data_IF_979768965761
#
_entry.id   IF_979768965761
#
_cell.length_a   1.000
_cell.length_b   1.000
_cell.length_c   1.000
_cell.angle_alpha   90.00
_cell.angle_beta   90.00
_cell.angle_gamma   90.00
#
_symmetry.space_group_name_H-M   'P 1'
#
loop_
_entity.id
_entity.type
_entity.pdbx_description
1 polymer ?
#
# COMPACT_ATOMS: atom_id res chain seq x y z
N UNK A 1 -21.28 -16.58 2.66
CA UNK A 1 -22.59 -16.28 3.73
C UNK A 1 -21.40 -15.23 4.44
N UNK A 2 -21.96 -14.16 4.66
CA UNK A 2 -21.89 -12.65 4.85
C UNK A 2 -21.06 -12.75 6.64
N UNK A 3 -20.25 -12.10 6.62
CA UNK A 3 -19.61 -11.41 7.98
C UNK A 3 -19.06 -12.11 8.92
N UNK A 4 -18.24 -11.46 9.78
CA UNK A 4 -17.49 -10.03 9.21
C UNK A 4 -16.38 -10.24 11.22
N UNK A 5 -15.25 -9.69 11.02
CA UNK A 5 -14.41 -8.86 11.98
C UNK A 5 -14.44 -8.74 13.67
N UNK A 6 -13.21 -8.95 13.82
CA UNK A 6 -12.10 -8.83 14.36
C UNK A 6 -13.40 -8.05 16.37
N UNK A 7 -12.16 -8.23 17.42
CA UNK A 7 -11.92 -7.36 18.26
C UNK A 7 -11.43 -7.94 19.56
N UNK A 8 -9.73 -7.65 19.56
CA UNK A 8 -9.21 -7.79 20.84
C UNK A 8 -9.53 -6.96 21.89
N UNK A 9 -9.89 -7.17 22.95
CA UNK A 9 -9.50 -6.25 24.28
C UNK A 9 -9.26 -6.88 25.84
N UNK A 10 -8.08 -6.72 26.19
CA UNK A 10 -7.34 -6.12 27.10
C UNK A 10 -8.37 -6.40 28.67
N UNK A 11 -8.42 -7.14 29.81
CA UNK A 11 -7.70 -6.80 31.02
C UNK A 11 -8.48 -5.17 31.90
N UNK A 12 -9.10 -5.56 32.91
CA UNK A 12 -9.00 -5.02 34.36
C UNK A 12 -9.76 -5.51 35.25
N UNK A 13 -9.75 -6.69 36.24
CA UNK A 13 -8.86 -6.81 37.44
C UNK A 13 -9.56 -5.36 37.93
N UNK A 14 -10.66 -5.48 39.56
CA UNK A 14 -10.84 -5.75 40.65
C UNK A 14 -12.43 -4.43 41.03
N UNK A 15 -13.29 -4.73 41.87
CA UNK A 15 -13.08 -4.44 42.92
C UNK A 15 -14.73 -4.84 44.00
N UNK A 16 -13.90 -5.54 45.08
CA UNK A 16 -15.11 -6.46 45.96
C UNK A 16 -15.77 -4.92 47.17
N UNK A 17 -16.78 -4.81 46.78
CA UNK A 17 -17.44 -3.64 47.99
C UNK A 17 -18.70 -3.60 48.43
N UNK A 18 -18.85 -3.96 49.48
CA UNK A 18 -19.88 -4.33 50.16
C UNK A 18 -21.41 -3.18 50.10
N UNK A 19 -22.42 -4.14 50.00
CA UNK A 19 -24.15 -3.72 49.67
C UNK A 19 -24.33 -3.18 51.68
N UNK A 20 -24.28 -2.13 51.66
CA UNK A 20 -24.92 -1.47 52.59
C UNK A 20 -25.88 -0.29 51.98
N UNK A 21 -27.31 -0.30 52.57
CA UNK A 21 -28.80 0.58 51.64
C UNK A 21 -28.53 1.65 52.93
N UNK A 22 -28.31 2.31 52.65
CA UNK A 22 -28.98 3.81 52.75
C UNK A 22 -29.86 4.28 52.23
N UNK A 23 -30.90 4.34 52.81
CA UNK A 23 -32.26 5.62 52.32
C UNK A 23 -31.84 6.92 52.03
N UNK A 24 -31.33 7.00 51.37
CA UNK A 24 -31.24 8.92 50.60
C UNK A 24 -32.82 9.38 50.92
N UNK A 25 -32.93 10.53 51.31
CA UNK A 25 -34.32 11.11 50.71
C UNK A 25 -34.28 11.81 49.18
N UNK A 26 -35.44 11.22 48.61
CA UNK A 26 -36.18 12.07 47.21
C UNK A 26 -35.82 13.47 47.43
N UNK A 27 -35.04 14.64 46.92
CA UNK A 27 -34.28 15.99 47.00
C UNK A 27 -35.41 15.77 45.32
N UNK A 28 -36.41 16.94 45.64
CA UNK A 28 -37.03 17.12 44.28
C UNK A 28 -36.06 17.42 43.02
N UNK A 29 -36.70 16.85 41.71
CA UNK A 29 -36.11 17.00 41.07
C UNK A 29 -35.98 18.31 40.86
N UNK A 30 -35.00 19.26 40.54
CA UNK A 30 -35.00 20.76 39.75
C UNK A 30 -35.13 20.67 38.49
N UNK A 31 -36.41 20.68 38.13
CA UNK A 31 -36.52 20.75 36.82
C UNK A 31 -35.21 21.69 35.66
N UNK A 32 -34.40 21.60 35.67
CA UNK A 32 -33.53 22.20 34.55
C UNK A 32 -34.48 22.41 33.31
N UNK A 33 -35.61 23.43 33.05
CA UNK A 33 -36.17 23.75 31.92
C UNK A 33 -34.43 24.47 31.49
N UNK A 34 -34.28 23.43 30.15
CA UNK A 34 -33.65 23.91 29.39
C UNK A 34 -33.96 25.32 28.66
N UNK A 35 -32.87 26.03 28.66
CA UNK A 35 -32.65 27.82 28.70
C UNK A 35 -32.88 27.93 26.75
N UNK A 36 -33.95 27.81 26.12
CA UNK A 36 -33.99 27.70 24.97
C UNK A 36 -33.80 28.84 24.27
N UNK A 37 -32.13 28.92 23.84
CA UNK A 37 -31.80 30.35 22.76
C UNK A 37 -32.60 30.21 21.38
N UNK A 38 -33.29 30.98 21.47
CA UNK A 38 -33.38 31.29 20.11
C UNK A 38 -33.29 32.33 18.76
N UNK A 39 -33.10 31.82 18.07
CA UNK A 39 -32.13 33.10 17.08
C UNK A 39 -33.57 33.68 16.24
N UNK A 40 -33.26 35.24 16.19
CA UNK A 40 -34.19 36.08 15.24
C UNK A 40 -33.72 36.97 14.66
N UNK A 41 -34.54 36.87 13.32
CA UNK A 41 -33.53 37.15 11.97
C UNK A 41 -32.87 36.05 11.04
N UNK A 42 -31.85 36.14 10.47
CA UNK A 42 -31.68 35.56 9.16
C UNK A 42 -30.14 35.60 9.31
N UNK A 43 -29.49 34.17 9.32
CA UNK A 43 -28.16 34.84 9.05
C UNK A 43 -27.46 35.17 7.86
N UNK A 44 -25.91 35.91 7.47
CA UNK A 44 -25.58 36.04 6.45
C UNK A 44 -25.40 34.56 5.66
N UNK A 45 -25.28 34.66 4.10
CA UNK A 45 -24.82 33.95 3.62
C UNK A 45 -23.72 33.49 2.81
N UNK A 46 -23.41 32.84 2.95
CA UNK A 46 -21.66 32.21 3.15
C UNK A 46 -21.42 32.63 1.23
N UNK A 47 -20.05 33.45 0.79
CA UNK A 47 -19.55 33.18 -0.09
C UNK A 47 -19.71 32.33 -1.41
N UNK A 48 -19.39 32.44 -2.57
CA UNK A 48 -19.30 31.16 -3.13
C UNK A 48 -18.05 31.02 -3.08
N UNK A 49 -17.44 29.71 -3.43
CA UNK A 49 -15.86 29.22 -3.94
C UNK A 49 -15.69 29.54 -5.26
N UNK A 50 -14.48 30.48 -5.46
CA UNK A 50 -13.70 30.64 -6.74
C UNK A 50 -13.62 29.08 -7.20
N UNK A 51 -13.49 28.70 -8.72
CA UNK A 51 -13.43 27.31 -9.61
C UNK A 51 -11.97 27.57 -9.41
N UNK A 52 -11.63 26.77 -9.64
CA UNK A 52 -10.10 26.58 -10.07
C UNK A 52 -10.14 26.13 -11.41
N UNK A 53 -8.94 26.86 -11.96
CA UNK A 53 -8.32 26.91 -12.80
C UNK A 53 -7.97 25.89 -13.61
N UNK A 54 -8.41 25.55 -14.93
CA UNK A 54 -8.33 24.43 -15.78
C UNK A 54 -6.54 24.12 -15.96
N UNK A 55 -6.02 23.49 -16.10
CA UNK A 55 -4.52 22.93 -16.32
C UNK A 55 -4.56 22.79 -17.70
N UNK A 56 -3.03 23.49 -18.26
CA UNK A 56 -3.20 23.11 -19.85
C UNK A 56 -2.47 22.02 -20.36
N UNK A 57 -2.64 21.70 -21.41
CA UNK A 57 -2.29 19.83 -22.26
C UNK A 57 -1.40 20.20 -22.23
N UNK A 58 -1.12 19.14 -22.53
CA UNK A 58 0.49 18.48 -22.81
C UNK A 58 0.83 19.01 -24.04
N UNK A 59 1.80 19.65 -24.47
CA UNK A 59 2.87 19.55 -26.04
C UNK A 59 2.36 18.18 -26.93
N UNK A 60 2.43 17.84 -27.56
CA UNK A 60 1.97 16.89 -28.83
C UNK A 60 3.38 16.24 -29.30
N UNK A 61 4.02 15.12 -28.98
CA UNK A 61 4.76 14.76 -29.20
C UNK A 61 5.07 13.93 -30.70
N UNK A 62 6.22 14.11 -31.29
CA UNK A 62 6.46 14.25 -32.43
C UNK A 62 7.49 13.27 -32.83
N UNK A 63 7.44 12.52 -34.62
CA UNK A 63 8.47 12.25 -35.15
C UNK A 63 9.14 12.58 -36.23
N UNK A 64 10.60 12.87 -36.24
CA UNK A 64 10.55 13.80 -37.94
C UNK A 64 11.47 13.11 -38.64
N UNK A 65 11.85 13.04 -39.77
CA UNK A 65 12.93 12.78 -40.30
C UNK A 65 14.26 14.06 -40.61
N UNK A 66 15.31 14.40 -40.41
CA UNK A 66 16.30 14.98 -40.09
C UNK A 66 16.77 14.67 -41.93
N UNK A 67 16.66 15.11 -42.95
CA UNK A 67 17.57 14.92 -44.23
C UNK A 67 18.28 16.03 -45.04
N UNK A 68 17.90 17.16 -44.06
CA UNK A 68 18.61 18.00 -45.01
C UNK A 68 18.22 19.09 -45.18
N UNK A 69 16.75 19.15 -45.11
CA UNK A 69 15.99 20.11 -45.08
C UNK A 69 16.02 21.33 -43.56
N UNK A 70 15.44 22.41 -43.44
CA UNK A 70 14.94 23.51 -42.49
C UNK A 70 13.67 22.54 -42.16
N UNK A 71 13.31 22.24 -40.94
CA UNK A 71 12.50 21.43 -40.26
C UNK A 71 12.02 22.54 -38.53
N UNK A 72 11.10 22.88 -38.66
CA UNK A 72 10.49 23.64 -37.44
C UNK A 72 9.73 22.56 -36.84
N UNK A 73 9.15 22.59 -35.76
CA UNK A 73 8.56 21.22 -35.05
C UNK A 73 8.01 22.07 -33.48
N UNK A 74 6.53 22.35 -33.30
CA UNK A 74 5.85 23.11 -32.65
C UNK A 74 5.53 21.90 -31.61
N UNK A 75 5.93 21.70 -30.15
CA UNK A 75 5.75 20.84 -29.03
C UNK A 75 5.13 21.24 -27.91
N UNK A 76 4.95 22.56 -28.14
CA UNK A 76 4.65 23.36 -26.76
C UNK A 76 3.56 22.96 -25.85
N UNK A 77 3.51 22.59 -24.52
CA UNK A 77 2.46 22.72 -23.88
C UNK A 77 1.68 24.14 -23.59
N UNK A 78 0.70 23.63 -23.14
CA UNK A 78 -0.49 24.83 -23.28
C UNK A 78 -0.41 25.47 -21.47
N UNK A 79 -0.70 27.19 -21.77
CA UNK A 79 -0.99 27.58 -20.34
C UNK A 79 -2.19 27.08 -18.81
N UNK A 80 -1.87 26.74 -18.05
CA UNK A 80 -2.98 26.86 -17.01
C UNK A 80 -3.60 27.83 -16.62
N UNK A 81 -5.05 27.80 -16.93
CA UNK A 81 -5.44 28.99 -16.56
C UNK A 81 -5.97 29.52 -15.36
N UNK A 82 -5.86 30.84 -14.56
CA UNK A 82 -6.01 30.68 -13.04
C UNK A 82 -7.49 30.37 -12.93
N UNK A 83 -7.54 30.45 -10.99
CA UNK A 83 -8.38 30.27 -10.44
C UNK A 83 -9.48 31.53 -10.02
N UNK A 84 -10.43 31.43 -9.90
CA UNK A 84 -11.46 32.33 -9.77
C UNK A 84 -11.08 32.77 -8.40
N UNK A 85 -11.78 34.21 -8.08
CA UNK A 85 -11.53 34.51 -6.26
C UNK A 85 -12.87 34.26 -5.87
N UNK A 86 -13.15 33.92 -4.47
CA UNK A 86 -14.16 34.01 -3.50
C UNK A 86 -14.74 34.81 -3.75
N UNK A 87 -15.80 34.40 -3.18
CA UNK A 87 -17.35 35.36 -3.61
C UNK A 87 -17.13 35.80 -1.45
N UNK A 88 -17.51 37.22 -1.50
CA UNK A 88 -17.76 37.91 -0.53
C UNK A 88 -18.89 37.00 0.48
N UNK A 89 -18.99 36.55 1.60
CA UNK A 89 -20.06 36.56 2.92
C UNK A 89 -21.11 37.80 2.83
N UNK A 90 -22.25 37.54 2.93
CA UNK A 90 -23.63 38.44 3.07
C UNK A 90 -23.79 38.63 4.41
N UNK A 91 -24.19 40.13 4.52
CA UNK A 91 -24.37 40.52 5.86
C UNK A 91 -25.77 39.36 6.52
N UNK A 92 -25.39 39.33 7.09
CA UNK A 92 -27.02 38.43 7.92
C UNK A 92 -28.46 39.95 8.00
N UNK A 93 -29.37 39.05 8.19
CA UNK A 93 -30.58 40.23 8.29
C UNK A 93 -30.80 40.77 9.88
N UNK A 94 -30.56 41.52 10.43
CA UNK A 94 -30.55 42.23 12.01
C UNK A 94 -31.46 42.99 11.91
N UNK A 95 -33.12 42.16 12.25
CA UNK A 95 -33.97 42.80 12.16
C UNK A 95 -34.19 43.25 13.86
N UNK A 96 -35.35 44.20 14.41
CA UNK A 96 -35.42 44.32 16.27
C UNK A 96 -35.30 42.85 17.12
N UNK A 97 -34.18 43.04 17.76
CA UNK A 97 -34.88 42.41 18.63
C UNK A 97 -35.58 42.36 19.43
N UNK A 98 -36.69 41.15 19.34
CA UNK A 98 -37.83 40.92 20.34
C UNK A 98 -37.17 41.31 21.69
N UNK A 99 -38.42 41.86 22.61
CA UNK A 99 -38.07 42.59 23.76
C UNK A 99 -39.14 41.84 24.66
N UNK A 100 -38.75 41.32 26.04
CA UNK A 100 -39.84 40.85 26.98
C UNK A 100 -40.00 39.33 26.88
N UNK A 101 -39.38 38.93 26.30
CA UNK A 101 -39.43 37.32 25.50
C UNK A 101 -38.90 36.95 26.81
N UNK A 102 -40.09 35.31 27.07
CA UNK A 102 -38.87 34.35 28.29
C UNK A 102 -38.46 33.31 27.74
N UNK A 103 -37.19 33.74 27.19
CA UNK A 103 -36.62 33.17 26.25
C UNK A 103 -34.74 33.78 26.16
N UNK A 104 -33.60 32.82 26.20
CA UNK A 104 -32.51 33.32 25.68
C UNK A 104 -32.37 33.67 23.73
N UNK A 105 -31.80 34.62 23.71
CA UNK A 105 -31.70 35.23 22.13
C UNK A 105 -30.51 35.07 22.00
N UNK A 106 -30.44 34.32 20.47
CA UNK A 106 -28.81 34.30 19.70
C UNK A 106 -29.52 35.57 18.39
N UNK A 107 -28.14 35.97 18.23
CA UNK A 107 -28.39 37.17 17.30
C UNK A 107 -27.67 36.19 15.88
N UNK A 108 -28.19 37.01 14.58
CA UNK A 108 -27.68 36.08 13.15
C UNK A 108 -26.22 36.06 13.05
N UNK A 109 -25.88 35.41 12.73
CA UNK A 109 -24.61 35.35 11.97
C UNK A 109 -24.11 35.76 10.74
N UNK A 110 -23.17 36.44 11.01
CA UNK A 110 -22.92 36.90 9.53
C UNK A 110 -21.72 35.62 8.82
N UNK A 111 -22.13 35.35 7.23
CA UNK A 111 -21.37 34.43 6.02
C UNK A 111 -20.02 34.61 6.40
N UNK A 112 -19.82 33.64 5.55
CA UNK A 112 -17.78 32.98 5.56
C UNK A 112 -17.88 33.74 4.43
N UNK A 113 -16.78 34.09 3.81
CA UNK A 113 -15.97 34.67 2.53
C UNK A 113 -15.70 33.35 1.98
N UNK A 114 -15.90 32.93 0.72
CA UNK A 114 -15.93 31.69 0.15
C UNK A 114 -14.28 31.73 -0.32
N UNK A 115 -13.91 30.55 -0.61
CA UNK A 115 -12.11 29.74 -1.04
C UNK A 115 -11.67 30.59 -2.04
N UNK A 116 -10.99 31.67 -2.60
CA UNK A 116 -9.75 31.43 -3.71
C UNK A 116 -10.01 30.13 -4.59
N UNK A 117 -9.99 29.79 -5.61
CA UNK A 117 -9.54 28.91 -6.52
C UNK A 117 -8.13 28.55 -6.74
N UNK A 118 -7.71 27.41 -6.67
CA UNK A 118 -6.28 26.94 -7.18
C UNK A 118 -6.35 27.44 -8.80
N UNK A 119 -5.22 27.70 -9.06
CA UNK A 119 -4.49 27.87 -10.26
C UNK A 119 -3.93 26.86 -11.51
N UNK A 120 -4.16 26.67 -12.52
CA UNK A 120 -4.54 25.50 -13.07
C UNK A 120 -2.64 24.85 -13.81
N UNK A 121 -2.17 24.04 -13.60
CA UNK A 121 -0.77 23.83 -13.71
C UNK A 121 -0.40 23.76 -15.71
N UNK A 122 1.06 24.60 -16.06
CA UNK A 122 1.56 24.59 -17.16
C UNK A 122 1.34 23.08 -17.66
N UNK A 123 0.77 23.06 -19.13
CA UNK A 123 1.17 21.40 -19.75
C UNK A 123 2.61 21.50 -19.79
N UNK A 124 3.17 19.91 -20.19
CA UNK A 124 4.39 19.79 -20.42
C UNK A 124 4.71 20.33 -21.64
N UNK A 125 5.71 20.22 -22.18
CA UNK A 125 6.45 20.37 -23.86
C UNK A 125 6.43 18.68 -24.24
N UNK A 126 5.94 18.83 -25.69
CA UNK A 126 5.81 17.07 -25.95
C UNK A 126 7.18 16.63 -26.45
N UNK A 127 7.37 15.28 -26.57
CA UNK A 127 9.14 15.01 -26.47
C UNK A 127 8.99 14.41 -28.23
N UNK A 128 10.58 15.09 -28.82
CA UNK A 128 10.63 15.02 -30.29
C UNK A 128 11.62 13.64 -30.43
N UNK A 129 11.23 12.78 -31.62
CA UNK A 129 12.25 11.84 -31.93
C UNK A 129 12.42 12.23 -33.29
N UNK A 130 13.94 12.58 -33.52
CA UNK A 130 14.31 12.58 -34.64
C UNK A 130 15.50 11.88 -34.96
N UNK A 131 15.07 11.34 -36.68
CA UNK A 131 15.68 9.84 -37.30
C UNK A 131 16.81 11.05 -38.54
N UNK A 132 17.91 10.45 -38.57
CA UNK A 132 19.20 10.85 -38.82
C UNK A 132 20.14 10.15 -39.29
N UNK A 133 20.53 10.87 -40.14
CA UNK A 133 22.09 9.83 -40.32
C UNK A 133 23.25 10.75 -40.37
N UNK A 134 23.69 11.84 -41.02
CA UNK A 134 24.22 12.89 -40.27
C UNK A 134 24.02 13.98 -39.61
N UNK A 135 25.01 14.06 -38.25
CA UNK A 135 24.81 14.87 -37.33
C UNK A 135 24.55 16.27 -37.40
N UNK A 136 25.42 16.87 -38.60
CA UNK A 136 25.01 18.03 -39.22
C UNK A 136 24.20 18.66 -39.43
N UNK A 137 23.24 17.38 -40.03
CA UNK A 137 21.93 18.15 -40.22
C UNK A 137 21.11 18.11 -38.79
N UNK A 138 21.11 17.75 -38.15
CA UNK A 138 20.04 18.18 -36.91
C UNK A 138 20.45 19.69 -36.53
N UNK A 139 20.99 20.54 -36.73
CA UNK A 139 21.75 21.43 -37.07
C UNK A 139 20.13 22.66 -38.01
N UNK A 140 19.60 22.12 -38.24
CA UNK A 140 18.07 22.37 -39.25
C UNK A 140 17.03 22.44 -39.19
N UNK A 141 17.13 21.71 -37.72
CA UNK A 141 15.62 21.06 -37.06
C UNK A 141 15.64 22.39 -35.83
N UNK A 142 14.62 22.64 -35.88
CA UNK A 142 14.24 24.01 -35.10
C UNK A 142 13.41 23.49 -34.32
N UNK A 143 13.41 22.91 -32.73
CA UNK A 143 12.08 22.49 -31.49
C UNK A 143 12.22 23.12 -31.00
N UNK A 144 10.30 23.72 -31.22
CA UNK A 144 10.23 24.37 -29.70
C UNK A 144 8.84 23.47 -28.99
N UNK A 145 9.68 23.12 -27.87
CA UNK A 145 8.99 22.16 -26.51
C UNK A 145 9.09 22.79 -25.21
N UNK A 146 8.76 23.94 -24.90
CA UNK A 146 8.74 24.56 -24.49
C UNK A 146 7.52 24.04 -23.47
N UNK A 147 7.79 23.94 -22.03
CA UNK A 147 6.31 24.00 -21.45
C UNK A 147 5.02 25.45 -20.89
N UNK A 148 3.74 24.84 -21.29
CA UNK A 148 3.39 25.82 -20.74
C UNK A 148 3.28 26.55 -19.24
N UNK A 149 2.78 27.60 -19.02
CA UNK A 149 2.68 28.99 -18.39
C UNK A 149 2.13 28.22 -16.54
N UNK A 150 2.26 28.31 -15.81
CA UNK A 150 1.65 28.06 -14.55
C UNK A 150 0.09 28.92 -14.28
N UNK A 151 -1.00 28.82 -14.10
CA UNK A 151 -2.14 29.67 -13.69
C UNK A 151 -1.82 30.66 -12.30
N UNK A 152 -2.37 31.49 -12.20
CA UNK A 152 -2.48 31.97 -10.96
C UNK A 152 -3.90 31.57 -9.75
N UNK A 153 -3.64 31.44 -8.50
CA UNK A 153 -4.58 31.07 -7.74
C UNK A 153 -5.82 32.38 -7.00
N UNK A 154 -6.73 31.63 -6.98
CA UNK A 154 -7.98 33.49 -7.08
C UNK A 154 -7.60 33.45 -5.13
N UNK A 155 -8.17 34.99 -5.07
CA UNK A 155 -8.12 35.33 -3.56
C UNK A 155 -9.73 34.29 -2.85
N UNK A 156 -9.18 34.45 -1.62
CA UNK A 156 -10.53 34.48 -1.04
C UNK A 156 -11.37 35.62 -0.57
N UNK A 157 -12.46 35.14 -0.48
CA UNK A 157 -13.64 36.08 0.15
C UNK A 157 -13.32 36.91 1.31
N UNK A 158 -14.19 37.62 1.39
CA UNK A 158 -13.64 38.38 2.95
C UNK A 158 -15.40 37.73 3.93
N UNK A 159 -15.46 37.55 4.90
CA UNK A 159 -16.76 36.74 5.69
C UNK A 159 -17.37 38.69 5.95
N UNK A 160 -18.37 38.29 6.11
CA UNK A 160 -19.59 39.39 6.74
C UNK A 160 -19.29 39.37 8.41
N UNK A 161 -19.53 40.37 9.11
CA UNK A 161 -20.41 40.76 10.63
C UNK A 161 -21.04 40.27 11.15
N UNK A 162 -21.36 39.61 12.06
CA UNK A 162 -22.77 39.50 12.49
C UNK A 162 -23.52 40.28 13.48
N UNK A 163 -24.81 40.16 13.36
CA UNK A 163 -25.77 41.12 13.97
C UNK A 163 -25.02 41.53 15.59
N UNK A 164 -25.30 42.09 16.25
CA UNK A 164 -25.61 42.66 17.90
C UNK A 164 -26.74 42.69 18.50
N UNK A 165 -26.93 42.06 19.50
CA UNK A 165 -28.01 42.23 20.66
C UNK A 165 -28.31 43.69 20.97
N UNK A 166 -29.25 44.18 20.83
CA UNK A 166 -29.52 45.87 21.90
C UNK A 166 -29.11 45.49 23.25
N UNK A 167 -30.11 44.89 23.17
CA UNK A 167 -30.40 44.42 24.95
C UNK A 167 -29.52 42.65 25.16
N UNK A 168 -27.95 43.21 25.80
CA UNK A 168 -27.71 41.44 26.11
C UNK A 168 -28.03 40.86 27.27
N UNK A 169 -29.20 41.42 28.31
CA UNK A 169 -29.98 41.06 29.42
C UNK A 169 -31.32 41.46 29.90
N UNK A 170 -32.47 40.55 29.89
CA UNK A 170 -33.37 41.38 30.75
C UNK A 170 -34.04 40.18 31.61
N UNK A 171 -34.97 40.94 32.66
CA UNK A 171 -35.86 39.84 33.37
C UNK A 171 -37.50 39.95 32.73
N UNK A 172 -38.31 38.74 33.27
CA UNK A 172 -39.28 38.70 32.57
C UNK A 172 -40.09 38.64 34.38
N UNK A 173 -41.04 38.88 34.85
CA UNK A 173 -41.81 38.42 35.91
C UNK A 173 -42.64 37.72 35.33
N UNK A 174 -42.59 36.23 36.05
CA UNK A 174 -43.37 34.90 35.65
C UNK A 174 -44.25 34.25 37.01
N UNK A 175 -45.43 34.51 36.38
CA UNK A 175 -46.12 34.04 38.19
C UNK A 175 -47.04 32.91 37.52
N UNK A 176 -46.91 31.87 38.37
CA UNK A 176 -47.28 30.15 38.85
C UNK A 176 -48.06 30.11 39.94
N UNK A 177 -49.76 29.84 39.91
CA UNK A 177 -50.44 30.20 40.95
C UNK A 177 -50.24 31.03 42.18
N UNK A 178 -50.39 31.96 41.43
CA UNK A 178 -50.10 33.55 42.47
C UNK A 178 -49.02 33.74 43.27
N UNK A 179 -47.61 32.57 42.63
CA UNK A 179 -46.38 32.89 43.48
C UNK A 179 -45.55 33.39 42.03
N UNK A 180 -44.88 34.74 42.43
CA UNK A 180 -44.45 34.89 40.72
C UNK A 180 -42.42 35.63 41.32
N UNK A 181 -42.34 34.87 40.33
CA UNK A 181 -40.80 35.15 40.40
C UNK A 181 -40.09 35.86 39.23
N UNK A 182 -38.63 36.38 39.18
CA UNK A 182 -38.06 36.82 38.42
C UNK A 182 -36.92 35.97 37.19
N UNK A 183 -37.58 35.70 36.11
CA UNK A 183 -36.43 34.83 35.78
C UNK A 183 -35.41 36.06 34.55
N UNK A 184 -34.28 35.18 34.42
CA UNK A 184 -33.17 36.57 33.64
C UNK A 184 -33.14 35.81 32.52
N UNK A 185 -32.64 36.40 31.45
CA UNK A 185 -32.04 35.83 30.24
C UNK A 185 -31.38 36.36 29.23
N UNK A 186 -30.83 36.16 28.90
CA UNK A 186 -29.53 36.32 27.71
C UNK A 186 -29.44 36.90 26.09
N UNK A 187 -28.75 37.72 25.73
CA UNK A 187 -28.33 37.63 24.42
C UNK A 187 -27.24 37.45 24.04
N UNK A 188 -26.83 36.86 22.85
CA UNK A 188 -25.38 37.05 22.20
C UNK A 188 -25.18 37.09 21.23
N UNK A 189 -24.38 38.17 20.81
CA UNK A 189 -24.08 38.40 20.02
C UNK A 189 -23.98 37.56 18.54
N UNK A 190 -24.18 37.48 17.11
CA UNK A 190 -23.89 36.94 15.95
C UNK A 190 -22.59 36.79 15.58
N UNK A 191 -21.89 35.57 15.26
CA UNK A 191 -20.22 35.63 15.45
C UNK A 191 -19.74 36.29 13.57
N UNK A 192 -18.81 36.80 13.61
CA UNK A 192 -18.48 37.05 12.37
C UNK A 192 -18.13 36.18 11.69
N UNK A 193 -18.60 36.03 10.22
CA UNK A 193 -18.12 35.24 9.32
C UNK A 193 -16.49 35.22 8.66
N UNK A 194 -15.97 33.94 8.78
CA UNK A 194 -14.54 33.66 7.89
C UNK A 194 -13.93 34.13 6.74
N UNK A 195 -12.85 34.46 6.77
CA UNK A 195 -12.10 34.97 5.35
C UNK A 195 -12.09 33.68 4.46
N UNK A 196 -12.26 33.74 3.59
CA UNK A 196 -11.54 32.26 2.77
C UNK A 196 -10.36 32.19 2.47
N UNK A 197 -9.99 31.17 2.30
CA UNK A 197 -8.54 31.45 1.54
C UNK A 197 -8.20 31.17 0.42
N UNK A 198 -6.56 32.21 0.04
CA UNK A 198 -6.29 32.16 -1.35
C UNK A 198 -5.80 30.65 -1.98
N UNK A 199 -6.59 30.63 -3.40
CA UNK A 199 -5.70 29.51 -3.91
C UNK A 199 -4.32 29.30 -4.04
N UNK A 200 -3.85 28.67 -4.80
CA UNK A 200 -2.21 28.18 -4.70
C UNK A 200 -2.18 28.24 -5.97
N UNK A 201 -0.81 29.18 -6.41
CA UNK A 201 -0.92 29.11 -8.02
C UNK A 201 -0.50 27.92 -8.75
N UNK A 202 -0.55 27.38 -10.17
CA UNK A 202 0.15 26.43 -10.36
C UNK A 202 1.25 26.49 -10.58
N UNK A 203 1.91 25.53 -11.06
CA UNK A 203 3.20 25.21 -11.54
C UNK A 203 3.76 25.30 -13.45
N UNK A 204 4.83 25.57 -13.54
CA UNK A 204 4.66 25.52 -15.07
C UNK A 204 5.29 24.19 -15.69
N UNK A 205 5.02 24.25 -16.93
CA UNK A 205 5.46 22.78 -17.17
C UNK A 205 6.97 22.80 -17.28
N UNK A 206 7.32 21.16 -17.79
CA UNK A 206 8.65 20.96 -18.01
C UNK A 206 9.02 20.85 -19.76
N UNK A 207 10.28 21.28 -19.87
CA UNK A 207 10.69 21.17 -21.64
C UNK A 207 10.35 19.39 -21.86
N UNK A 208 10.17 19.62 -22.96
CA UNK A 208 10.28 18.35 -23.52
C UNK A 208 11.07 17.85 -24.19
N UNK A 209 11.38 16.40 -24.44
CA UNK A 209 12.94 15.57 -24.29
C UNK A 209 12.91 15.41 -25.92
N UNK A 210 14.65 15.46 -26.14
CA UNK A 210 15.01 14.98 -27.30
C UNK A 210 15.50 13.57 -27.41
N UNK A 211 14.95 12.38 -28.47
CA UNK A 211 15.14 11.16 -28.96
C UNK A 211 15.61 11.54 -30.16
N UNK A 212 17.15 10.90 -30.31
CA UNK A 212 17.60 10.46 -31.51
C UNK A 212 18.02 9.24 -31.77
N UNK A 213 17.44 8.95 -32.89
CA UNK A 213 17.84 7.67 -33.86
C UNK A 213 18.74 7.96 -34.94
N UNK A 214 19.99 7.22 -35.32
CA UNK A 214 20.54 7.35 -36.33
C UNK A 214 20.62 6.79 -37.60
N UNK A 215 19.39 6.38 -37.47
CA UNK A 215 19.10 5.78 -39.25
C UNK A 215 17.55 6.42 -39.30
N UNK A 216 17.20 6.37 -40.77
CA UNK A 216 16.14 6.68 -40.95
C UNK A 216 15.05 5.64 -40.76
N UNK A 217 15.30 4.35 -40.65
CA UNK A 217 14.17 2.72 -40.53
C UNK A 217 13.56 3.32 -39.01
N UNK A 218 12.25 3.49 -38.77
CA UNK A 218 11.66 3.48 -37.41
C UNK A 218 12.02 2.37 -36.89
N UNK A 219 12.23 2.62 -34.98
CA UNK A 219 12.49 1.70 -34.70
C UNK A 219 11.09 0.45 -34.37
N UNK A 220 11.26 -0.64 -34.69
CA UNK A 220 10.38 -1.75 -34.00
C UNK A 220 9.77 -1.20 -33.12
N UNK A 221 8.28 -2.10 -32.39
CA UNK A 221 8.06 -2.17 -30.97
C UNK A 221 9.22 -3.35 -29.73
N UNK A 222 9.64 -2.14 -29.14
CA UNK A 222 10.25 -2.87 -27.86
C UNK A 222 9.39 -3.68 -26.89
N UNK A 223 9.74 -5.00 -26.46
CA UNK A 223 9.18 -5.66 -25.31
C UNK A 223 10.44 -6.47 -24.67
N UNK A 224 10.81 -5.57 -23.69
CA UNK A 224 11.94 -5.35 -22.78
C UNK A 224 11.42 -6.65 -21.43
N UNK A 225 10.33 -6.50 -21.45
CA UNK A 225 9.27 -7.26 -20.31
C UNK A 225 8.69 -8.49 -20.49
N UNK A 226 8.22 -9.76 -20.71
CA UNK A 226 7.42 -10.36 -20.85
C UNK A 226 6.53 -11.45 -19.39
N UNK A 227 5.48 -11.52 -19.37
CA UNK A 227 4.52 -12.61 -18.40
C UNK A 227 3.64 -13.38 -19.15
N UNK A 228 3.91 -14.49 -18.99
CA UNK A 228 3.26 -15.53 -19.65
C UNK A 228 2.70 -16.90 -18.88
N UNK A 229 1.86 -17.81 -19.10
CA UNK A 229 1.54 -19.05 -18.53
C UNK A 229 2.75 -19.71 -19.14
N UNK A 230 3.30 -20.45 -18.28
CA UNK A 230 4.15 -21.91 -18.26
C UNK A 230 4.00 -22.56 -19.51
N UNK A 231 2.97 -22.99 -19.55
CA UNK A 231 2.66 -23.78 -20.66
C UNK A 231 3.23 -22.45 -22.32
N UNK A 232 3.08 -21.78 -22.66
CA UNK A 232 3.90 -20.97 -23.61
C UNK A 232 4.79 -20.86 -23.80
N UNK A 233 5.84 -20.85 -22.47
CA UNK A 233 7.25 -21.23 -22.39
C UNK A 233 7.76 -22.19 -23.35
N UNK A 234 6.71 -23.99 -22.69
CA UNK A 234 7.21 -25.07 -22.86
C UNK A 234 7.13 -25.40 -24.62
N UNK A 235 6.15 -24.65 -25.07
CA UNK A 235 6.21 -24.69 -26.56
C UNK A 235 6.97 -24.16 -27.71
N UNK A 236 7.14 -23.30 -27.37
CA UNK A 236 8.45 -22.60 -28.31
C UNK A 236 9.50 -21.26 -27.11
N UNK A 237 10.71 -21.18 -27.65
CA UNK A 237 11.15 -20.02 -27.71
C UNK A 237 10.17 -18.73 -27.57
N UNK A 238 10.46 -17.95 -26.88
CA UNK A 238 9.53 -16.40 -26.72
C UNK A 238 10.82 -15.41 -27.02
N UNK A 239 10.36 -14.45 -27.78
CA UNK A 239 11.28 -13.63 -28.22
C UNK A 239 11.37 -12.31 -27.22
N UNK A 240 12.41 -11.78 -26.44
CA UNK A 240 12.48 -10.49 -26.15
C UNK A 240 13.26 -9.21 -26.99
N UNK A 241 12.60 -7.98 -26.38
CA UNK A 241 13.43 -6.82 -27.40
C UNK A 241 13.72 -5.63 -26.53
N UNK A 242 15.03 -5.13 -26.46
CA UNK A 242 15.24 -3.63 -25.90
C UNK A 242 15.31 -2.63 -26.49
N UNK A 243 15.52 -1.60 -26.52
CA UNK A 243 16.35 -0.53 -27.15
C UNK A 243 17.16 0.25 -26.18
N UNK A 244 18.75 -0.01 -26.30
CA UNK A 244 19.33 1.03 -25.45
C UNK A 244 19.59 2.66 -25.95
N UNK A 245 19.30 2.50 -24.86
CA UNK A 245 19.29 4.62 -24.96
C UNK A 245 20.86 5.05 -24.08
N UNK A 246 21.65 5.53 -24.73
CA UNK A 246 22.72 6.67 -23.94
C UNK A 246 22.04 8.34 -23.26
N UNK A 247 22.15 8.19 -22.30
CA UNK A 247 21.57 10.12 -21.72
C UNK A 247 22.86 10.81 -22.13
N UNK A 248 22.68 11.74 -22.65
CA UNK A 248 23.80 12.81 -23.20
C UNK A 248 23.03 13.93 -22.53
N UNK A 249 24.07 15.19 -22.43
CA UNK A 249 23.37 16.71 -22.74
C UNK A 249 24.19 17.85 -23.56
N UNK A 250 23.54 18.83 -23.92
CA UNK A 250 24.35 19.46 -24.86
C UNK A 250 23.13 19.39 -26.23
N UNK A 251 21.73 19.28 -25.63
CA UNK A 251 20.61 19.32 -27.03
C UNK A 251 20.75 20.51 -27.78
N UNK A 252 20.35 21.65 -27.24
CA UNK A 252 20.65 22.99 -27.82
C UNK A 252 21.74 23.05 -28.29
N UNK A 253 23.08 22.61 -28.31
CA UNK A 253 24.28 22.62 -28.84
C UNK A 253 23.79 21.30 -30.35
N UNK A 254 23.01 20.81 -30.43
CA UNK A 254 22.96 19.54 -31.47
C UNK A 254 21.71 20.46 -32.51
N UNK A 255 20.97 21.06 -32.09
CA UNK A 255 19.59 21.82 -33.09
C UNK A 255 20.22 22.93 -33.66
N UNK A 256 18.76 23.22 -34.43
CA UNK A 256 18.86 24.15 -34.94
C UNK A 256 18.87 25.69 -33.66
N UNK A 257 19.69 26.68 -34.04
CA UNK A 257 20.16 27.83 -32.98
C UNK A 257 18.53 28.41 -32.64
N UNK A 258 17.86 28.87 -31.65
CA UNK A 258 16.11 28.83 -30.81
C UNK A 258 15.76 27.88 -30.75
N UNK A 259 16.42 27.10 -30.65
CA UNK A 259 15.80 25.35 -29.91
C UNK A 259 15.20 25.33 -28.59
N UNK A 260 14.36 25.29 -28.13
CA UNK A 260 13.85 25.36 -26.49
C UNK A 260 13.28 23.78 -26.46
N UNK A 261 14.37 22.94 -25.77
CA UNK A 261 14.13 21.64 -25.68
C UNK A 261 14.65 21.51 -23.93
N UNK A 262 14.40 20.25 -23.13
CA UNK A 262 15.40 19.54 -22.00
C UNK A 262 16.94 19.60 -22.74
N UNK A 263 17.95 20.08 -21.92
CA UNK A 263 19.63 19.62 -22.66
C UNK A 263 19.91 18.35 -22.30
N UNK A 264 19.08 17.38 -21.43
CA UNK A 264 19.33 16.16 -21.55
C UNK A 264 18.48 15.65 -22.87
N UNK A 265 18.98 14.48 -23.47
CA UNK A 265 18.65 13.64 -24.60
C UNK A 265 19.28 12.70 -24.69
N UNK A 266 18.37 11.70 -25.15
CA UNK A 266 18.56 10.26 -25.46
C UNK A 266 18.98 10.00 -26.86
N UNK A 267 19.94 9.33 -26.93
CA UNK A 267 20.87 8.65 -28.66
C UNK A 267 20.49 7.61 -28.47
N UNK A 268 19.95 7.19 -29.40
CA UNK A 268 19.45 5.33 -29.47
C UNK A 268 21.26 4.78 -30.06
N UNK A 269 21.53 3.67 -29.08
CA UNK A 269 22.56 2.88 -29.64
C UNK A 269 22.49 1.95 -30.57
N UNK A 270 21.58 1.06 -30.02
CA UNK A 270 21.42 -0.74 -30.70
C UNK A 270 20.16 -1.51 -29.96
N UNK A 271 19.64 -2.25 -30.37
CA UNK A 271 18.75 -3.20 -30.33
C UNK A 271 18.88 -4.25 -29.97
N UNK A 272 19.05 -4.95 -28.68
CA UNK A 272 18.79 -6.24 -28.03
C UNK A 272 17.89 -6.93 -28.03
N UNK A 273 17.93 -8.01 -28.61
CA UNK A 273 17.41 -9.25 -29.24
C UNK A 273 17.37 -10.39 -28.52
N UNK A 274 17.06 -11.46 -27.48
CA UNK A 274 16.83 -12.35 -26.94
C UNK A 274 15.73 -13.12 -27.19
N UNK A 275 15.98 -14.77 -26.91
CA UNK A 275 15.13 -15.68 -26.93
C UNK A 275 15.20 -16.34 -25.53
N UNK A 276 14.23 -16.33 -25.26
CA UNK A 276 13.70 -17.38 -23.91
C UNK A 276 13.32 -18.49 -24.12
N UNK A 277 13.31 -19.54 -23.25
CA UNK A 277 12.61 -21.10 -23.30
C UNK A 277 13.22 -22.14 -21.93
N UNK A 278 11.56 -22.13 -21.22
CA UNK A 278 11.73 -22.77 -20.14
C UNK A 278 11.97 -24.51 -20.80
N UNK A 279 12.55 -25.08 -20.29
CA UNK A 279 12.39 -26.30 -20.22
C UNK A 279 11.79 -27.39 -19.06
N UNK A 280 10.96 -28.44 -18.93
CA UNK A 280 10.60 -29.40 -18.27
C UNK A 280 11.46 -30.49 -17.91
N UNK A 281 12.35 -30.49 -16.43
CA UNK A 281 12.99 -31.71 -16.49
C UNK A 281 11.98 -32.76 -15.28
N UNK A 282 11.69 -31.85 -14.56
CA UNK A 282 11.02 -32.51 -13.17
C UNK A 282 9.99 -33.62 -13.15
N UNK A 283 10.46 -34.32 -12.58
CA UNK A 283 9.70 -35.37 -12.30
C UNK A 283 8.10 -35.19 -12.19
N UNK A 284 7.50 -34.32 -11.51
CA UNK A 284 6.25 -34.00 -11.69
C UNK A 284 5.51 -33.30 -12.73
N UNK A 285 4.54 -33.88 -13.35
CA UNK A 285 3.70 -33.26 -14.27
C UNK A 285 4.00 -31.62 -14.78
N UNK A 286 4.24 -31.31 -15.41
CA UNK A 286 3.72 -29.24 -15.67
C UNK A 286 2.27 -29.16 -15.64
N UNK A 287 1.71 -30.07 -15.95
CA UNK A 287 0.29 -29.92 -16.32
C UNK A 287 -0.69 -29.15 -14.54
N UNK A 288 0.46 -29.88 -13.42
CA UNK A 288 0.13 -29.51 -12.16
C UNK A 288 0.31 -28.08 -11.51
N UNK A 289 1.25 -27.22 -12.46
CA UNK A 289 1.97 -26.20 -12.31
C UNK A 289 1.11 -24.93 -13.80
N UNK A 290 -0.02 -25.38 -14.09
CA UNK A 290 -0.53 -24.14 -15.25
C UNK A 290 -0.77 -22.59 -14.94
N UNK A 291 -1.16 -22.54 -13.69
CA UNK A 291 -1.12 -21.45 -13.07
C UNK A 291 0.03 -20.80 -12.22
N UNK A 292 1.12 -21.47 -12.70
CA UNK A 292 3.00 -20.86 -13.03
C UNK A 292 2.83 -19.69 -13.99
N UNK A 293 3.38 -18.27 -14.29
CA UNK A 293 3.33 -17.30 -15.03
C UNK A 293 4.57 -16.72 -14.46
N UNK A 294 6.10 -17.61 -14.78
CA UNK A 294 7.09 -16.56 -15.09
C UNK A 294 7.19 -15.31 -15.53
N UNK A 295 7.98 -14.70 -15.29
CA UNK A 295 8.26 -12.99 -15.86
C UNK A 295 9.37 -13.05 -16.63
N UNK A 296 10.09 -13.07 -17.69
CA UNK A 296 11.43 -12.53 -18.16
C UNK A 296 11.50 -11.46 -18.28
N UNK A 297 12.93 -10.77 -18.18
CA UNK A 297 13.21 -9.25 -18.24
C UNK A 297 14.42 -8.68 -19.13
N UNK A 298 14.54 -8.49 -20.29
CA UNK A 298 15.88 -8.29 -21.00
C UNK A 298 16.57 -7.39 -19.99
N UNK A 299 17.70 -7.37 -19.52
CA UNK A 299 18.49 -6.16 -19.18
C UNK A 299 19.20 -5.74 -19.86
N UNK A 300 19.85 -4.30 -19.15
CA UNK A 300 20.56 -3.72 -20.40
C UNK A 300 21.99 -4.11 -21.05
N UNK A 301 22.27 -4.92 -19.85
CA UNK A 301 23.60 -6.08 -20.78
C UNK A 301 23.27 -7.26 -21.51
N UNK A 302 22.20 -7.26 -22.11
CA UNK A 302 21.86 -8.58 -22.84
C UNK A 302 21.08 -9.63 -22.28
N UNK A 303 21.27 -9.59 -20.91
CA UNK A 303 21.32 -11.02 -20.25
C UNK A 303 20.20 -11.10 -20.10
N UNK A 304 19.33 -12.34 -19.44
CA UNK A 304 17.49 -12.05 -19.40
C UNK A 304 17.46 -12.60 -17.61
N UNK A 305 16.68 -12.01 -17.36
CA UNK A 305 16.54 -12.19 -15.53
C UNK A 305 15.13 -13.00 -15.52
N UNK A 306 15.03 -13.94 -14.92
CA UNK A 306 13.89 -14.86 -14.96
C UNK A 306 13.26 -14.77 -13.47
N UNK A 307 12.04 -14.21 -13.48
CA UNK A 307 11.30 -14.20 -12.28
C UNK A 307 10.08 -15.07 -12.05
N UNK A 308 9.70 -15.79 -10.67
CA UNK A 308 9.28 -16.46 -10.81
C UNK A 308 8.12 -16.63 -9.33
N UNK A 309 6.72 -16.31 -9.28
CA UNK A 309 5.61 -16.32 -8.09
C UNK A 309 6.73 -16.85 -7.31
N UNK A 310 6.46 -16.16 -5.96
CA UNK A 310 6.68 -16.84 -4.62
C UNK A 310 5.94 -17.82 -4.30
N UNK A 311 4.89 -17.81 -4.63
CA UNK A 311 3.96 -19.22 -4.02
C UNK A 311 4.64 -20.83 -4.73
N UNK A 312 5.50 -20.42 -5.49
CA UNK A 312 6.44 -21.79 -6.11
C UNK A 312 7.73 -21.69 -5.35
N UNK A 313 8.22 -22.37 -5.07
CA UNK A 313 9.61 -22.84 -4.68
C UNK A 313 10.53 -24.07 -6.11
N UNK A 314 11.06 -23.32 -6.71
CA UNK A 314 11.90 -23.63 -7.64
C UNK A 314 13.12 -23.86 -7.75
N UNK A 315 13.70 -24.85 -7.97
CA UNK A 315 15.02 -25.02 -8.69
C UNK A 315 15.76 -25.90 -9.98
N UNK A 316 16.55 -25.22 -10.41
CA UNK A 316 16.98 -24.78 -11.38
C UNK A 316 18.21 -24.25 -12.22
N UNK A 317 18.18 -24.70 -13.67
CA UNK A 317 19.75 -24.01 -14.01
C UNK A 317 19.39 -23.29 -15.38
N UNK A 318 20.00 -22.35 -15.61
CA UNK A 318 20.42 -21.68 -17.12
C UNK A 318 21.63 -21.64 -18.03
N UNK A 319 21.25 -21.66 -19.01
CA UNK A 319 21.81 -22.17 -19.73
C UNK A 319 21.98 -20.97 -20.66
N UNK A 320 22.94 -20.63 -21.38
CA UNK A 320 23.36 -19.49 -22.77
C UNK A 320 24.08 -19.92 -23.43
N UNK A 321 23.39 -19.93 -25.21
CA UNK A 321 23.76 -20.47 -26.30
C UNK A 321 23.25 -19.39 -27.24
N UNK A 322 24.45 -18.39 -27.61
CA UNK A 322 23.85 -17.20 -28.51
C UNK A 322 22.60 -16.50 -27.98
N UNK A 323 22.08 -16.38 -28.81
CA UNK A 323 20.52 -15.41 -28.31
C UNK A 323 20.06 -15.93 -27.38
N UNK A 324 19.71 -17.04 -27.07
CA UNK A 324 18.71 -17.89 -26.65
C UNK A 324 19.55 -18.72 -25.17
N UNK A 325 18.79 -17.91 -24.18
CA UNK A 325 18.74 -18.28 -22.70
C UNK A 325 17.72 -19.28 -22.28
N UNK A 326 18.06 -20.74 -21.38
CA UNK A 326 17.17 -21.93 -21.26
C UNK A 326 17.48 -21.72 -19.97
N UNK A 327 15.67 -21.74 -19.64
CA UNK A 327 16.02 -22.60 -18.14
C UNK A 327 15.66 -23.70 -18.22
N UNK A 328 16.05 -24.63 -17.15
CA UNK A 328 15.73 -25.90 -16.88
C UNK A 328 15.18 -26.14 -15.27
N UNK A 329 13.79 -26.41 -15.67
CA UNK A 329 13.31 -26.90 -13.84
C UNK A 329 13.42 -28.00 -13.74
N UNK A 330 14.87 -28.33 -12.89
CA UNK A 330 14.26 -29.56 -11.92
C UNK A 330 13.53 -30.01 -10.80
N UNK A 331 13.34 -28.82 -10.07
CA UNK A 331 12.47 -29.01 -9.24
C UNK A 331 11.18 -28.13 -8.63
N UNK A 332 10.41 -28.46 -8.25
CA UNK A 332 8.75 -27.54 -7.91
C UNK A 332 7.58 -27.83 -6.99
N UNK A 333 7.95 -27.59 -6.52
CA UNK A 333 6.96 -27.39 -5.30
C UNK A 333 5.96 -25.69 -4.97
N UNK A 334 4.79 -26.04 -4.33
CA UNK A 334 3.71 -24.93 -4.06
C UNK A 334 4.00 -24.93 -2.52
N UNK A 335 4.45 -23.34 -2.13
CA UNK A 335 5.24 -22.79 -0.84
C UNK A 335 4.24 -23.24 0.56
N UNK A 336 2.93 -23.21 -0.05
CA UNK A 336 1.81 -23.37 0.90
C UNK A 336 1.80 -25.14 1.23
N UNK A 337 2.00 -25.70 0.29
CA UNK A 337 2.21 -27.31 0.49
C UNK A 337 3.51 -27.45 0.97
N UNK A 338 4.33 -27.22 0.48
CA UNK A 338 5.86 -27.27 1.61
C UNK A 338 5.72 -26.99 3.33
N UNK A 339 5.10 -26.63 3.78
CA UNK A 339 4.89 -26.12 5.51
C UNK A 339 4.07 -27.19 5.44
N UNK A 340 2.59 -27.67 5.18
CA UNK A 340 1.77 -28.43 6.17
C UNK A 340 1.96 -29.59 6.60
N UNK A 341 2.18 -29.91 7.92
CA UNK A 341 2.80 -30.86 8.34
C UNK A 341 1.57 -31.14 9.65
N UNK A 342 1.58 -31.92 10.11
CA UNK A 342 1.10 -32.54 11.42
C UNK A 342 1.20 -33.62 12.23
N UNK A 343 1.17 -33.54 13.47
CA UNK A 343 1.47 -34.77 14.14
C UNK A 343 0.64 -35.79 14.27
N UNK A 344 1.25 -36.94 14.10
CA UNK A 344 0.96 -38.53 13.93
C UNK A 344 0.36 -38.93 15.35
N UNK A 345 0.96 -40.13 14.93
CA UNK A 345 0.57 -40.91 16.30
C UNK A 345 1.99 -40.87 17.21
N UNK A 346 1.85 -41.63 18.37
CA UNK A 346 3.00 -41.76 19.23
C UNK A 346 3.16 -43.13 19.46
N UNK A 347 4.21 -44.14 19.51
CA UNK A 347 3.89 -45.10 19.92
C UNK A 347 5.62 -45.79 20.45
N UNK A 348 5.21 -47.06 21.31
CA UNK A 348 6.65 -47.28 21.89
C UNK A 348 6.75 -46.62 23.80
N UNK A 349 7.89 -46.77 24.10
CA UNK A 349 8.11 -46.39 25.17
C UNK A 349 9.42 -46.53 25.44
N UNK A 350 10.34 -45.98 26.68
CA UNK A 350 11.57 -45.89 26.63
C UNK A 350 12.62 -46.05 25.84
N UNK A 351 13.32 -46.93 25.58
CA UNK A 351 14.25 -46.83 24.13
C UNK A 351 13.68 -46.78 22.97
N UNK A 352 11.89 -47.47 22.82
CA UNK A 352 11.56 -47.60 21.67
C UNK A 352 10.90 -46.43 21.60
N UNK A 353 10.28 -45.13 21.93
CA UNK A 353 9.29 -44.19 22.33
C UNK A 353 9.84 -43.57 21.26
N UNK A 354 8.58 -43.31 19.75
CA UNK A 354 8.72 -42.87 18.67
C UNK A 354 7.22 -41.84 18.58
N UNK A 355 8.05 -40.78 17.96
CA UNK A 355 6.55 -39.85 17.34
C UNK A 355 6.41 -40.17 16.20
N UNK A 356 5.34 -39.66 15.17
CA UNK A 356 5.40 -39.56 14.20
C UNK A 356 4.60 -38.33 13.73
N UNK A 357 5.39 -38.09 12.71
CA UNK A 357 4.96 -36.50 12.11
C UNK A 357 4.97 -37.09 10.58
N UNK A 358 3.89 -36.46 9.64
CA UNK A 358 3.38 -36.21 8.60
C UNK A 358 3.29 -34.88 8.11
N UNK A 359 3.68 -35.07 6.92
CA UNK A 359 3.61 -34.02 5.31
C UNK A 359 2.53 -34.30 4.95
N UNK A 360 1.18 -33.56 5.05
CA UNK A 360 -0.19 -33.10 4.74
C UNK A 360 0.36 -32.88 3.12
N UNK A 361 1.06 -31.88 2.69
CA UNK A 361 1.03 -31.79 0.90
C UNK A 361 1.82 -32.83 0.55
N UNK A 362 2.58 -33.85 1.05
CA UNK A 362 3.51 -34.92 0.19
C UNK A 362 4.31 -34.03 -0.44
N UNK A 363 5.30 -33.57 -0.46
CA UNK A 363 6.67 -32.82 -0.71
C UNK A 363 7.63 -33.29 -0.81
N UNK A 364 7.97 -33.65 0.63
CA UNK A 364 9.01 -34.62 1.18
C UNK A 364 9.94 -35.32 0.28
N UNK A 365 9.62 -35.68 -0.81
CA UNK A 365 10.30 -36.51 -1.78
C UNK A 365 11.02 -35.28 -2.72
N UNK A 366 10.59 -34.10 -2.96
CA UNK A 366 11.23 -32.95 -4.06
C UNK A 366 11.97 -31.67 -2.96
N UNK A 367 11.58 -31.71 -1.58
CA UNK A 367 12.21 -30.71 -0.75
C UNK A 367 13.16 -31.40 0.33
N UNK A 368 14.95 -30.68 0.50
CA UNK A 368 15.37 -31.11 1.88
C UNK A 368 14.34 -30.64 3.46
N UNK A 369 14.76 -31.61 4.11
CA UNK A 369 13.60 -31.64 5.24
C UNK A 369 14.78 -31.75 6.83
N UNK A 370 14.74 -30.40 7.56
CA UNK A 370 15.71 -30.89 8.76
C UNK A 370 14.72 -30.85 10.18
N UNK A 371 14.75 -31.94 11.02
CA UNK A 371 14.01 -31.56 12.38
C UNK A 371 14.98 -31.37 13.55
N UNK A 372 14.83 -30.31 14.14
CA UNK A 372 15.45 -29.78 15.31
C UNK A 372 14.28 -29.98 16.83
N UNK A 373 14.56 -30.62 17.71
CA UNK A 373 13.91 -30.84 18.42
C UNK A 373 14.29 -29.75 19.81
N UNK A 374 12.76 -29.68 20.86
CA UNK A 374 13.12 -29.11 22.10
C UNK A 374 12.38 -30.04 22.83
N UNK A 375 12.43 -30.98 23.73
CA UNK A 375 11.79 -31.88 24.53
C UNK A 375 12.01 -31.60 25.93
N UNK A 376 10.72 -31.63 26.78
CA UNK A 376 11.06 -30.88 27.90
C UNK A 376 10.04 -31.88 29.08
N UNK A 377 10.51 -32.42 30.04
CA UNK A 377 9.16 -33.05 30.53
C UNK A 377 9.34 -32.31 32.31
N UNK A 378 8.15 -32.66 32.56
CA UNK A 378 7.72 -32.21 34.33
C UNK A 378 7.08 -33.59 35.34
N UNK A 379 7.89 -33.03 36.52
CA UNK A 379 6.69 -33.87 38.05
C UNK A 379 6.03 -33.10 38.17
N UNK A 380 5.79 -32.48 38.06
CA UNK A 380 4.27 -31.34 38.70
C UNK A 380 3.40 -31.90 37.79
N UNK A 381 1.77 -32.06 38.14
CA UNK A 381 0.87 -32.24 38.02
C UNK A 381 0.52 -30.87 36.68
N UNK A 382 0.02 -30.90 35.89
CA UNK A 382 -0.64 -30.31 34.58
C UNK A 382 -1.75 -29.93 34.79
N UNK A 383 -2.53 -30.23 35.76
CA UNK A 383 -3.71 -30.18 36.10
C UNK A 383 -3.85 -29.50 37.82
N UNK A 384 -2.47 -28.65 38.22
CA UNK A 384 -2.53 -28.37 39.57
C UNK A 384 -2.50 -26.87 39.03
N UNK A 385 -3.29 -25.59 40.59
CA UNK A 385 -3.33 -24.35 40.34
C UNK A 385 -2.08 -24.05 40.26
N UNK A 386 -0.68 -24.01 40.48
CA UNK A 386 0.84 -24.10 40.25
C UNK A 386 1.04 -23.98 38.86
N UNK A 387 2.01 -23.20 39.19
CA UNK A 387 2.71 -22.81 37.64
C UNK A 387 3.76 -24.26 37.34
N UNK A 388 3.22 -24.90 36.49
CA UNK A 388 4.34 -26.63 36.18
C UNK A 388 5.16 -26.24 35.45
N UNK A 389 6.56 -26.40 36.14
CA UNK A 389 7.78 -26.11 35.54
C UNK A 389 8.53 -26.84 34.92
N UNK A 390 8.53 -27.09 33.30
CA UNK A 390 9.42 -28.10 32.70
C UNK A 390 10.45 -27.77 32.74
N UNK A 391 11.60 -29.13 32.73
CA UNK A 391 12.94 -28.80 32.61
C UNK A 391 13.06 -29.88 31.15
N UNK A 392 13.97 -28.84 30.70
CA UNK A 392 14.55 -29.40 29.21
C UNK A 392 15.61 -30.30 29.37
N UNK A 393 15.38 -31.46 28.53
CA UNK A 393 15.95 -33.08 28.59
C UNK A 393 16.48 -33.21 27.26
N UNK A 394 16.49 -32.35 26.32
CA UNK A 394 17.35 -32.47 25.06
C UNK A 394 16.78 -31.26 24.19
N UNK A 395 18.00 -30.42 23.82
CA UNK A 395 17.38 -29.58 22.44
C UNK A 395 18.57 -29.72 21.76
N UNK A 396 18.42 -29.67 20.30
CA UNK A 396 18.92 -29.65 19.03
C UNK A 396 18.74 -30.20 17.64
N UNK A 397 19.55 -30.17 16.71
CA UNK A 397 19.38 -30.68 15.43
C UNK A 397 18.90 -32.18 15.71
N UNK A 398 18.13 -33.10 15.48
CA UNK A 398 18.07 -34.68 15.37
C UNK A 398 18.59 -35.07 14.42
N UNK A 399 19.87 -36.14 14.80
CA UNK A 399 20.35 -37.09 13.44
C UNK A 399 19.61 -38.21 12.45
N UNK A 400 20.24 -38.05 11.50
CA UNK A 400 19.55 -38.83 10.67
C UNK A 400 19.10 -40.30 10.75
N UNK A 401 20.21 -40.80 12.09
CA UNK A 401 20.33 -42.14 12.72
C UNK A 401 18.87 -42.70 13.34
N UNK A 402 18.18 -41.35 13.89
CA UNK A 402 17.21 -41.51 14.66
C UNK A 402 15.44 -40.83 13.94
N UNK A 403 15.69 -40.81 11.97
CA UNK A 403 14.59 -40.44 11.41
C UNK A 403 14.24 -41.69 10.65
N UNK A 404 13.66 -42.26 10.15
CA UNK A 404 13.09 -42.96 9.28
C UNK A 404 12.15 -42.50 8.41
N UNK A 405 11.90 -42.18 7.03
CA UNK A 405 11.49 -41.46 6.37
C UNK A 405 10.76 -42.59 5.39
N UNK A 406 9.06 -42.62 5.17
CA UNK A 406 8.27 -43.67 4.20
C UNK A 406 7.50 -42.60 3.85
N UNK A 407 7.69 -42.16 2.55
CA UNK A 407 7.01 -41.20 1.57
C UNK A 407 6.92 -40.08 2.32
N UNK A 408 5.37 -39.53 2.35
CA UNK A 408 5.27 -38.55 3.54
C UNK A 408 5.20 -38.55 4.91
N UNK A 409 5.54 -39.47 5.45
CA UNK A 409 5.57 -40.13 7.10
C UNK A 409 6.76 -40.19 7.73
N UNK A 410 7.28 -39.33 8.72
CA UNK A 410 8.29 -39.62 9.38
C UNK A 410 8.50 -39.95 10.84
N UNK A 411 9.44 -40.74 11.14
CA UNK A 411 8.78 -41.80 12.02
C UNK A 411 10.47 -41.25 13.06
N UNK A 412 10.05 -40.45 14.20
CA UNK A 412 11.56 -39.63 15.15
C UNK A 412 11.33 -40.47 16.39
N UNK A 413 12.48 -41.61 16.55
CA UNK A 413 12.97 -42.80 17.27
C UNK A 413 13.84 -41.80 18.44
N UNK A 414 12.99 -40.69 19.34
CA UNK A 414 13.30 -40.13 20.20
C UNK A 414 14.04 -40.80 21.69
N UNK A 415 13.40 -42.06 21.83
CA UNK A 415 13.99 -42.94 23.18
C UNK A 415 15.51 -43.43 22.43
N UNK A 416 15.81 -42.85 21.13
CA UNK A 416 17.27 -43.19 20.98
C UNK A 416 18.22 -42.51 21.19
N UNK A 417 17.25 -40.91 21.54
CA UNK A 417 18.51 -39.87 21.56
C UNK A 417 19.41 -39.74 23.46
N UNK A 418 20.07 -39.03 23.39
CA UNK A 418 20.75 -39.29 24.58
C UNK A 418 20.43 -38.48 25.85
N UNK A 419 18.96 -38.74 26.52
CA UNK A 419 17.97 -38.61 27.40
C UNK A 419 17.73 -39.96 28.18
N UNK A 420 17.84 -39.36 29.51
CA UNK A 420 17.71 -40.84 30.46
C UNK A 420 15.92 -41.26 29.99
N UNK A 421 16.16 -42.83 29.99
CA UNK A 421 14.47 -42.79 29.44
C UNK A 421 13.59 -43.19 30.70
N UNK A 422 13.87 -42.68 31.93
CA UNK A 422 12.86 -42.39 33.35
C UNK A 422 12.18 -40.93 32.41
N UNK A 423 12.90 -40.23 31.79
CA UNK A 423 11.57 -39.29 30.72
C UNK A 423 10.32 -39.65 29.95
N UNK A 424 10.89 -41.11 29.54
CA UNK A 424 9.96 -41.50 28.32
C UNK A 424 9.34 -42.85 29.39
N UNK A 425 8.83 -42.67 30.48
CA UNK A 425 8.22 -43.83 31.21
C UNK A 425 6.59 -43.50 30.80
N UNK A 426 5.89 -44.15 31.14
CA UNK A 426 4.46 -43.81 30.98
C UNK A 426 3.76 -42.74 32.34
N UNK A 427 3.01 -42.29 32.37
CA UNK A 427 2.46 -40.67 33.00
C UNK A 427 3.91 -39.91 33.20
N UNK A 428 4.63 -39.91 32.56
CA UNK A 428 5.60 -38.59 32.24
C UNK A 428 4.67 -37.42 31.70
N UNK A 429 4.76 -36.12 32.05
CA UNK A 429 4.09 -35.16 31.55
C UNK A 429 5.14 -34.43 30.37
N UNK A 430 5.24 -34.07 29.39
CA UNK A 430 6.24 -34.42 28.37
C UNK A 430 5.78 -32.92 27.47
N UNK A 431 6.44 -32.05 26.81
CA UNK A 431 6.07 -30.82 25.86
C UNK A 431 7.54 -30.98 24.71
N UNK A 432 6.80 -31.18 23.74
CA UNK A 432 7.50 -31.39 22.60
C UNK A 432 7.47 -29.72 21.69
N UNK A 433 8.16 -29.69 20.80
CA UNK A 433 8.61 -28.56 20.58
C UNK A 433 9.57 -28.91 19.02
N UNK A 434 9.11 -29.12 18.16
CA UNK A 434 9.46 -29.72 17.02
C UNK A 434 9.62 -28.71 15.79
N UNK A 435 10.95 -28.30 15.50
CA UNK A 435 11.45 -27.40 14.62
C UNK A 435 11.51 -27.87 13.16
N UNK A 436 10.42 -27.94 12.15
CA UNK A 436 10.77 -28.50 10.84
C UNK A 436 11.83 -27.26 10.18
N UNK A 437 12.58 -27.41 8.98
CA UNK A 437 13.06 -26.75 8.30
C UNK A 437 13.01 -27.41 6.86
N UNK A 438 12.52 -26.73 5.97
CA UNK A 438 12.53 -27.05 4.43
C UNK A 438 13.18 -26.29 3.66
N UNK A 439 13.73 -26.34 2.70
CA UNK A 439 14.53 -25.84 1.82
C UNK A 439 14.41 -26.74 0.05
N UNK A 440 14.47 -25.59 -0.73
CA UNK A 440 14.23 -26.07 -2.24
C UNK A 440 15.22 -25.06 -2.82
N UNK A 441 16.14 -25.23 -3.81
CA UNK A 441 16.93 -24.69 -4.74
C UNK A 441 17.32 -23.29 -3.42
N UNK A 442 16.94 -22.05 -3.94
CA UNK A 442 17.39 -20.96 -2.82
C UNK A 442 16.04 -20.60 -1.75
N UNK A 443 14.84 -21.26 -1.73
CA UNK A 443 14.17 -21.05 -0.99
C UNK A 443 14.21 -21.87 0.21
N UNK A 444 13.53 -21.24 1.78
CA UNK A 444 13.39 -22.29 2.72
C UNK A 444 12.42 -21.45 3.80
N UNK A 445 11.72 -22.63 4.38
CA UNK A 445 10.85 -22.05 5.90
C UNK A 445 10.98 -23.00 6.71
N UNK A 446 10.63 -22.53 8.21
CA UNK A 446 10.44 -22.94 9.02
C UNK A 446 8.98 -23.22 9.75
N UNK A 447 8.34 -24.64 10.23
CA UNK A 447 7.12 -24.87 10.49
C UNK A 447 7.57 -25.50 12.07
N UNK A 448 7.19 -24.72 12.98
CA UNK A 448 6.81 -25.39 14.74
C UNK A 448 5.55 -25.93 14.63
N UNK A 449 5.88 -27.21 15.15
CA UNK A 449 5.03 -28.29 15.49
C UNK A 449 4.82 -28.47 17.57
N UNK A 450 4.24 -28.01 18.16
CA UNK A 450 3.80 -28.10 19.75
C UNK A 450 3.05 -29.12 20.13
N UNK A 451 3.54 -30.12 20.81
CA UNK A 451 2.52 -31.26 21.44
C UNK A 451 2.97 -31.45 22.92
N UNK A 452 1.96 -31.33 23.72
CA UNK A 452 2.02 -31.12 25.02
C UNK A 452 0.75 -32.65 25.78
N UNK A 453 1.53 -33.44 26.48
CA UNK A 453 0.74 -34.43 27.14
C UNK A 453 1.38 -35.07 28.29
N UNK A 454 0.65 -36.51 28.67
CA UNK A 454 1.35 -37.49 29.46
C UNK A 454 1.50 -38.42 28.58
N UNK A 455 2.67 -39.02 28.70
CA UNK A 455 3.05 -40.75 27.90
C UNK A 455 2.70 -41.88 28.61
#
# INVERSE_FOLDING_TARGET
MKRRIHINLITAMTALLATTAVAMPLRPAMIALADQIRTYGVDGRDGIDGRHGQSGRDGRSQSVRADGLSIRIEAMGEPGQDGEDGGRGDRPSCPAQPEDVRYDLQAPDGGDGGDGGDGGQGGRGGDVTIYYTDSAQLRQVLVNAMGGLSGRGGRGGVGANGCRCDDRSWRVRVCHDGNCEEERYDCRDGNPGDYGRDGRNGAAGGLGQVWLVNQYTPLSSDQPTLTQPLESFLRQPVSLSKHLWETRRGAGALLATGSTVDDTYYQYLERLEAEAQIVWQAERSPTTFLALSPTITLTDTGNLDLDFPDRYWIDGRTEQAGTLTTYTIDYIVRADEVTDFAWGNQTGRGDDFAVTVIDLGQESAFVNTQFELIYRTTDDDPRSNRRVRYQEQFSGRLPAAVITQDQNRFVLNLGQLPISNRYFRRGTNAQVELRIVRSLGQNSAEVMLEWEGQL
#
